data_IF_573259145215
#
_entry.id   IF_573259145215
#
_cell.length_a   1.000
_cell.length_b   1.000
_cell.length_c   1.000
_cell.angle_alpha   90.00
_cell.angle_beta   90.00
_cell.angle_gamma   90.00
#
_symmetry.space_group_name_H-M   'P 1'
#
loop_
_entity.id
_entity.type
_entity.pdbx_description
1 polymer ?
#
# COMPACT_ATOMS: atom_id res chain seq x y z
N UNK A 1 2.44 -31.66 24.74
CA UNK A 1 2.36 -30.91 23.80
C UNK A 1 1.65 -29.35 24.10
N UNK A 2 2.93 -27.88 24.46
CA UNK A 2 1.84 -26.91 24.73
C UNK A 2 1.30 -26.48 24.54
N UNK A 3 -0.27 -26.23 24.87
CA UNK A 3 -1.07 -25.58 23.81
C UNK A 3 -0.60 -24.17 24.21
N UNK A 4 0.51 -23.26 23.56
CA UNK A 4 0.39 -21.97 23.20
C UNK A 4 -1.21 -20.93 23.68
N UNK A 5 -1.10 -20.74 24.81
CA UNK A 5 -2.15 -19.87 25.03
C UNK A 5 -2.37 -18.29 24.34
N UNK A 6 -2.64 -18.73 23.56
CA UNK A 6 -2.75 -17.00 22.45
C UNK A 6 -3.58 -16.17 22.97
N UNK A 7 -2.97 -15.25 23.71
CA UNK A 7 -3.75 -14.05 24.69
C UNK A 7 -4.56 -13.66 23.23
N UNK A 8 -5.76 -13.88 23.20
CA UNK A 8 -6.43 -13.04 22.36
C UNK A 8 -7.02 -11.42 22.82
N UNK A 9 -6.11 -10.53 22.35
CA UNK A 9 -6.02 -9.22 22.55
C UNK A 9 -7.63 -8.92 22.61
N UNK A 10 -8.16 -8.01 23.17
CA UNK A 10 -9.44 -7.06 22.79
C UNK A 10 -9.60 -5.91 21.94
N UNK A 11 -10.69 -5.50 21.16
CA UNK A 11 -10.92 -4.97 20.60
C UNK A 11 -9.75 -3.43 21.14
N UNK A 12 -10.29 -3.31 21.88
CA UNK A 12 -9.81 -2.12 22.86
C UNK A 12 -8.15 -1.97 22.89
N UNK A 13 -7.73 -3.41 23.02
CA UNK A 13 -6.19 -3.01 23.11
C UNK A 13 -5.40 -3.07 21.33
N UNK A 14 -5.85 -3.83 20.81
CA UNK A 14 -5.91 -3.47 19.24
C UNK A 14 -6.50 -1.62 18.61
N UNK A 15 -7.24 -1.34 19.27
CA UNK A 15 -7.59 0.53 18.81
C UNK A 15 -6.06 1.24 19.88
N UNK A 16 -5.93 0.84 20.95
CA UNK A 16 -4.62 1.32 21.50
C UNK A 16 -3.45 1.26 20.88
N UNK A 17 -3.28 0.26 20.58
CA UNK A 17 -1.73 -0.02 20.00
C UNK A 17 -1.68 0.51 18.33
N UNK A 18 -3.21 0.76 17.67
CA UNK A 18 -3.48 1.31 16.32
C UNK A 18 -3.05 2.84 16.65
N UNK A 19 -2.96 3.97 17.69
CA UNK A 19 -3.11 4.75 18.29
C UNK A 19 -1.47 5.02 18.43
N UNK A 20 -0.82 3.92 18.98
CA UNK A 20 1.01 4.25 18.95
C UNK A 20 1.58 4.01 18.06
N UNK A 21 1.26 3.59 16.68
CA UNK A 21 2.23 3.09 15.50
C UNK A 21 2.42 4.87 15.24
N UNK A 22 3.46 4.60 14.60
CA UNK A 22 4.51 5.32 13.80
C UNK A 22 4.14 5.81 12.31
N UNK A 23 3.47 6.60 11.53
CA UNK A 23 3.34 6.04 10.39
C UNK A 23 4.23 6.33 9.80
N UNK A 24 5.47 6.72 10.02
CA UNK A 24 6.81 7.14 9.43
C UNK A 24 7.75 6.71 9.14
N UNK A 25 7.52 4.96 9.84
CA UNK A 25 8.32 3.80 10.21
C UNK A 25 7.67 2.60 9.12
N UNK A 26 7.70 2.44 8.21
CA UNK A 26 7.74 1.22 7.43
C UNK A 26 7.30 -0.10 8.24
N UNK A 27 7.89 -0.38 9.41
CA UNK A 27 7.68 -1.62 10.11
C UNK A 27 6.72 -1.15 10.94
N UNK A 28 6.55 0.05 11.52
CA UNK A 28 5.51 0.11 12.98
C UNK A 28 4.01 0.55 11.66
N UNK A 29 4.40 0.65 10.28
CA UNK A 29 2.97 0.90 9.21
C UNK A 29 2.69 -0.74 8.77
N UNK A 30 3.46 -1.61 8.68
CA UNK A 30 2.94 -2.99 8.61
C UNK A 30 2.74 -3.84 9.58
N UNK A 31 3.00 -3.75 10.36
CA UNK A 31 2.28 -4.12 12.27
C UNK A 31 0.75 -3.03 12.02
N UNK A 32 0.34 -2.01 11.94
CA UNK A 32 -0.47 -1.49 11.43
C UNK A 32 -1.85 -2.15 10.66
N UNK A 33 -1.17 -2.56 9.28
CA UNK A 33 -1.54 -3.59 8.55
C UNK A 33 -2.06 -5.42 9.29
N UNK A 34 -1.04 -5.39 9.82
CA UNK A 34 -1.58 -6.76 10.43
C UNK A 34 -2.49 -6.65 11.37
N UNK A 35 -2.46 -5.94 12.67
CA UNK A 35 -3.43 -5.02 13.25
C UNK A 35 -5.08 -5.41 12.66
N UNK A 36 -4.66 -4.24 11.55
CA UNK A 36 -6.33 -4.15 10.86
C UNK A 36 -6.45 -5.26 10.23
N UNK A 37 -6.14 -6.26 9.45
CA UNK A 37 -6.36 -6.96 9.55
C UNK A 37 -6.46 -8.27 10.05
N UNK A 38 -6.37 -8.52 11.46
CA UNK A 38 -6.64 -9.66 12.21
C UNK A 38 -8.11 -8.85 12.65
N UNK A 39 -8.40 -7.55 13.05
CA UNK A 39 -9.52 -6.84 13.98
C UNK A 39 -10.21 -7.51 12.29
N UNK A 40 -10.36 -6.96 11.25
CA UNK A 40 -11.70 -7.46 10.00
C UNK A 40 -11.94 -8.87 9.74
N UNK A 41 -10.83 -9.72 10.04
CA UNK A 41 -11.23 -11.33 9.67
C UNK A 41 -11.99 -11.69 10.84
N UNK A 42 -11.62 -11.55 11.72
CA UNK A 42 -11.98 -11.62 13.63
C UNK A 42 -13.43 -11.11 13.35
N UNK A 43 -13.93 -10.23 12.76
CA UNK A 43 -14.58 -9.16 13.28
C UNK A 43 -14.54 -8.93 14.04
N UNK A 44 -13.78 -8.14 15.13
CA UNK A 44 -13.69 -7.92 16.30
C UNK A 44 -14.08 -6.31 16.68
N UNK A 45 -14.44 -5.41 15.26
CA UNK A 45 -15.02 -4.40 15.57
C UNK A 45 -16.18 -4.44 15.63
N UNK A 46 -17.14 -5.23 15.82
CA UNK A 46 -18.53 -5.17 15.31
C UNK A 46 -18.93 -5.58 17.04
N UNK A 47 -19.90 -4.28 17.05
CA UNK A 47 -20.19 -3.53 18.85
C UNK A 47 -18.86 -2.51 19.53
N UNK A 48 -18.10 -2.34 18.93
CA UNK A 48 -16.57 -1.54 19.27
C UNK A 48 -17.02 -0.37 19.74
N UNK A 49 -18.22 0.35 19.34
CA UNK A 49 -19.31 1.63 19.44
C UNK A 49 -20.48 1.44 19.26
N UNK A 50 -21.05 2.01 19.65
CA UNK A 50 -23.10 1.52 19.63
C UNK A 50 -23.45 1.60 18.58
N UNK A 51 -22.64 2.09 16.96
CA UNK A 51 -23.11 2.46 16.06
C UNK A 51 -22.02 1.33 14.62
N UNK A 52 -21.05 0.96 15.65
CA UNK A 52 -20.15 -0.20 15.21
C UNK A 52 -20.27 -1.26 13.94
N UNK A 53 -21.51 -1.06 13.30
CA UNK A 53 -22.08 -2.94 12.61
C UNK A 53 -20.89 -2.94 11.45
N UNK A 54 -20.50 -2.13 11.04
CA UNK A 54 -19.63 -2.64 9.50
C UNK A 54 -18.01 -2.19 9.58
N UNK A 55 -17.63 -2.23 9.05
CA UNK A 55 -16.03 -2.28 8.80
C UNK A 55 -15.73 -0.54 8.50
N UNK A 56 -16.44 -0.21 7.57
CA UNK A 56 -16.30 1.69 7.54
C UNK A 56 -16.78 2.31 8.42
N UNK A 57 -17.44 2.24 9.43
CA UNK A 57 -18.32 2.71 10.37
C UNK A 57 -16.75 2.45 11.57
N UNK A 58 -16.65 1.41 11.78
CA UNK A 58 -15.81 1.45 12.70
C UNK A 58 -14.14 2.15 12.40
N UNK A 59 -13.72 1.87 10.93
CA UNK A 59 -12.40 2.91 10.49
C UNK A 59 -13.06 4.44 10.99
N UNK A 60 -13.78 4.96 10.32
CA UNK A 60 -14.65 6.67 10.80
C UNK A 60 -14.05 6.23 12.80
N UNK A 61 -14.59 5.94 13.41
CA UNK A 61 -14.71 5.58 15.05
C UNK A 61 -13.47 5.90 15.04
N UNK A 62 -12.44 5.50 14.55
CA UNK A 62 -11.31 5.26 15.19
C UNK A 62 -10.44 6.35 14.12
N UNK A 63 -10.80 7.17 13.38
CA UNK A 63 -10.35 8.18 12.62
C UNK A 63 -8.81 7.29 11.30
N UNK A 64 -9.47 6.81 10.85
CA UNK A 64 -8.56 6.05 9.60
C UNK A 64 -9.40 5.81 8.59
N UNK A 65 -8.08 6.33 7.28
CA UNK A 65 -8.78 6.43 6.17
C UNK A 65 -9.07 5.14 5.83
N UNK A 66 -10.26 4.81 4.76
CA UNK A 66 -10.38 3.25 4.06
C UNK A 66 -9.33 3.11 3.34
N UNK A 67 -9.05 4.06 2.58
CA UNK A 67 -7.74 3.81 1.35
C UNK A 67 -6.63 3.46 2.10
N UNK A 68 -6.31 3.91 3.39
CA UNK A 68 -5.14 3.86 3.74
C UNK A 68 -5.14 2.84 4.18
N UNK A 69 -6.35 2.08 5.26
CA UNK A 69 -6.27 0.76 5.89
C UNK A 69 -6.38 -0.74 4.57
N UNK A 70 -6.97 0.01 3.08
CA UNK A 70 -6.68 -0.92 2.41
C UNK A 70 -5.56 -1.59 2.26
N UNK A 71 -5.04 -0.32 1.51
CA UNK A 71 -3.09 -0.30 1.32
C UNK A 71 -2.27 -1.05 2.15
N UNK A 72 -2.49 -0.43 3.30
CA UNK A 72 -1.86 -1.29 4.82
C UNK A 72 -1.94 -2.76 4.96
N UNK A 73 -3.37 -3.09 5.20
CA UNK A 73 -3.42 -4.43 4.65
C UNK A 73 -2.96 -5.07 3.86
N UNK A 74 -3.12 -4.76 2.58
CA UNK A 74 -2.75 -5.17 1.16
C UNK A 74 -0.93 -5.27 1.15
N UNK A 75 -0.72 -4.29 1.67
CA UNK A 75 0.94 -4.32 1.68
C UNK A 75 1.55 -5.61 3.16
N UNK A 76 1.20 -5.36 3.89
CA UNK A 76 1.16 -6.06 4.83
C UNK A 76 0.67 -7.66 4.47
N UNK A 77 0.01 -8.05 3.48
CA UNK A 77 -0.21 -9.43 2.88
C UNK A 77 0.74 -9.71 1.97
N UNK A 78 1.43 -8.82 1.02
CA UNK A 78 2.17 -9.02 -0.12
C UNK A 78 3.44 -9.62 0.27
N UNK A 79 4.29 -8.03 1.16
CA UNK A 79 5.45 -8.06 1.77
C UNK A 79 5.83 -8.02 3.14
N UNK A 80 4.98 -8.27 4.00
CA UNK A 80 5.59 -8.61 4.97
C UNK A 80 6.56 -9.39 5.05
N UNK A 81 6.44 -10.54 4.98
CA UNK A 81 7.63 -11.90 5.04
C UNK A 81 8.67 -12.00 4.35
N UNK A 82 8.68 -11.37 3.12
CA UNK A 82 9.93 -10.80 2.43
C UNK A 82 10.72 -9.62 3.56
N UNK A 83 9.92 -8.24 3.92
CA UNK A 83 10.69 -7.53 4.07
C UNK A 83 10.91 -7.71 5.80
N UNK A 84 10.06 -8.48 6.77
CA UNK A 84 10.72 -8.93 7.67
C UNK A 84 11.74 -10.51 7.87
N UNK A 85 12.20 -10.91 6.78
CA UNK A 85 13.14 -11.86 7.08
C UNK A 85 14.13 -11.09 6.28
N UNK A 86 14.06 -9.81 6.16
CA UNK A 86 15.44 -9.26 5.67
C UNK A 86 15.50 -7.49 6.06
N UNK A 87 16.06 -7.61 7.23
CA UNK A 87 15.87 -6.27 7.78
C UNK A 87 16.50 -5.09 6.89
N UNK A 88 17.65 -5.36 6.51
CA UNK A 88 17.85 -4.27 5.40
C UNK A 88 16.95 -3.84 4.13
N UNK A 89 15.75 -4.68 3.96
CA UNK A 89 14.98 -3.92 3.25
C UNK A 89 13.97 -3.11 3.43
N UNK A 90 13.77 -3.84 5.49
CA UNK A 90 12.16 -3.09 5.72
C UNK A 90 13.00 -1.60 6.13
N UNK A 91 14.44 -1.18 6.25
CA UNK A 91 15.34 0.15 6.66
C UNK A 91 15.54 0.90 4.60
N UNK A 92 15.59 0.28 4.05
CA UNK A 92 15.52 1.26 2.52
C UNK A 92 14.53 1.25 1.69
N UNK A 93 13.49 0.02 2.02
CA UNK A 93 12.42 0.49 0.82
C UNK A 93 11.59 1.61 1.82
N UNK A 94 10.88 2.00 0.91
CA UNK A 94 9.30 2.65 1.08
C UNK A 94 8.36 2.70 0.81
N UNK A 95 7.73 2.99 1.85
CA UNK A 95 5.94 2.49 1.88
C UNK A 95 5.25 2.88 0.53
N UNK A 96 5.91 4.07 0.01
CA UNK A 96 5.03 4.90 -1.25
C UNK A 96 5.79 3.86 -2.63
N UNK A 97 7.09 3.45 -2.32
CA UNK A 97 7.65 2.32 -3.39
C UNK A 97 6.65 0.88 -3.33
N UNK A 98 6.26 0.53 -2.08
CA UNK A 98 5.63 -0.61 -2.14
C UNK A 98 4.02 -0.53 -2.79
N UNK A 99 3.44 0.64 -2.45
CA UNK A 99 2.00 1.08 -2.87
C UNK A 99 2.11 1.14 -4.14
N UNK A 100 2.78 1.08 -4.97
CA UNK A 100 3.38 1.56 -6.67
C UNK A 100 3.83 0.09 -7.17
N UNK A 101 3.96 -0.89 -6.33
CA UNK A 101 4.10 -2.12 -6.45
C UNK A 101 2.84 -2.89 -6.27
N UNK A 102 1.71 -3.32 -5.48
CA UNK A 102 0.91 -3.47 -5.14
C UNK A 102 -0.08 -4.32 -6.40
N UNK A 103 0.21 -3.53 -7.66
CA UNK A 103 -0.77 -3.89 -8.73
C UNK A 103 0.28 -5.18 -9.36
N UNK A 104 1.41 -5.17 -9.40
CA UNK A 104 2.44 -5.80 -10.15
C UNK A 104 2.63 -6.70 -8.93
N UNK A 105 3.05 -7.40 -8.14
CA UNK A 105 3.08 -8.07 -6.78
C UNK A 105 1.52 -8.77 -7.31
N UNK A 106 0.68 -7.99 -7.77
CA UNK A 106 -0.89 -8.74 -7.49
C UNK A 106 -0.61 -10.00 -8.91
N UNK A 107 -0.45 -9.45 -9.63
CA UNK A 107 -0.34 -10.44 -11.66
C UNK A 107 0.48 -11.39 -11.09
N UNK A 108 1.53 -10.83 -10.97
CA UNK A 108 3.17 -11.90 -10.78
C UNK A 108 3.55 -11.97 -9.49
N UNK A 109 2.96 -13.01 -8.50
CA UNK A 109 3.29 -12.70 -6.96
C UNK A 109 4.65 -13.59 -7.15
N UNK A 110 5.23 -14.62 -8.16
CA UNK A 110 6.74 -14.71 -8.21
C UNK A 110 7.83 -14.04 -8.03
N UNK A 111 7.36 -12.97 -8.29
CA UNK A 111 8.65 -11.56 -8.83
C UNK A 111 8.36 -10.80 -7.03
N UNK A 112 7.61 -11.17 -6.08
CA UNK A 112 8.13 -10.13 -5.50
C UNK A 112 9.25 -10.02 -4.47
N UNK A 113 9.82 -10.57 -4.23
CA UNK A 113 11.43 -10.70 -3.57
C UNK A 113 12.38 -9.78 -5.15
N UNK A 114 12.08 -9.88 -6.28
CA UNK A 114 12.64 -8.69 -7.30
C UNK A 114 12.22 -7.42 -6.95
N UNK A 115 11.00 -7.43 -6.73
CA UNK A 115 10.51 -6.06 -7.23
C UNK A 115 10.46 -5.32 -5.79
N UNK A 116 10.81 -5.79 -4.35
CA UNK A 116 11.33 -5.14 -3.48
C UNK A 116 13.05 -5.05 -3.55
N UNK A 117 13.93 -5.98 -4.14
CA UNK A 117 15.28 -5.86 -4.24
C UNK A 117 15.42 -4.20 -5.23
N UNK A 118 14.70 -4.31 -5.64
CA UNK A 118 14.62 -3.32 -7.04
C UNK A 118 14.07 -1.81 -6.39
N UNK A 119 12.83 -1.55 -5.56
CA UNK A 119 12.06 -1.18 -5.22
C UNK A 119 13.34 -0.44 -4.23
N UNK A 120 14.87 -1.31 -3.07
CA UNK A 120 15.40 -0.66 -2.29
C UNK A 120 16.68 -0.53 -3.17
N UNK A 121 17.07 -0.52 -3.87
CA UNK A 121 18.23 -0.53 -5.03
C UNK A 121 18.32 0.51 -6.12
N UNK A 122 17.12 0.99 -6.56
CA UNK A 122 17.14 1.82 -7.43
C UNK A 122 16.48 3.18 -7.17
N UNK A 123 17.46 4.17 -7.61
CA UNK A 123 16.79 5.73 -7.43
C UNK A 123 15.94 6.12 -7.83
N UNK A 124 14.83 7.09 -7.79
CA UNK A 124 13.94 7.52 -8.30
C UNK A 124 13.14 7.27 -9.65
N UNK A 125 14.35 7.57 -10.64
CA UNK A 125 14.01 7.64 -12.16
C UNK A 125 14.29 5.88 -12.40
N UNK A 126 15.01 5.67 -11.99
CA UNK A 126 15.09 4.09 -12.62
C UNK A 126 13.87 3.49 -11.90
N UNK A 127 13.82 3.83 -11.01
CA UNK A 127 12.15 2.90 -10.57
C UNK A 127 11.02 3.15 -11.40
N UNK A 128 11.08 4.56 -11.36
CA UNK A 128 9.67 4.86 -12.54
C UNK A 128 9.71 4.00 -13.66
N UNK A 129 11.22 4.24 -14.11
CA UNK A 129 11.01 3.26 -15.20
C UNK A 129 10.98 1.82 -15.40
N UNK A 130 11.18 1.49 -14.06
CA UNK A 130 10.98 -0.44 -14.25
C UNK A 130 9.92 -0.75 -13.81
N UNK A 131 9.26 0.27 -13.36
CA UNK A 131 7.74 0.20 -13.09
C UNK A 131 6.92 0.46 -14.42
N UNK A 132 7.35 1.20 -15.37
CA UNK A 132 6.83 1.50 -17.00
C UNK A 132 7.21 -0.11 -17.69
N UNK A 133 8.10 -0.62 -17.75
CA UNK A 133 8.48 -1.36 -18.46
C UNK A 133 8.12 -2.85 -17.78
N UNK A 134 7.94 -3.00 -16.41
CA UNK A 134 6.74 -4.27 -15.90
C UNK A 134 5.48 -3.97 -16.12
N UNK A 135 4.84 -2.71 -16.67
CA UNK A 135 3.50 -2.48 -16.91
C UNK A 135 3.28 -2.31 -18.63
N UNK A 136 4.48 -2.96 -19.57
CA UNK A 136 4.63 -2.71 -20.48
C UNK A 136 4.49 -1.69 -21.74
N UNK A 137 4.94 -0.85 -20.62
CA UNK A 137 5.14 0.88 -21.40
C UNK A 137 6.49 0.62 -21.14
N UNK A 138 7.21 2.11 -22.39
CA UNK A 138 8.24 2.51 -22.60
C UNK A 138 9.02 3.09 -21.35
N UNK A 139 9.83 3.00 -21.20
CA UNK A 139 10.92 3.88 -20.35
C UNK A 139 11.51 5.03 -20.79
N UNK A 140 11.27 6.22 -19.79
CA UNK A 140 11.57 7.62 -20.29
C UNK A 140 12.73 8.08 -20.85
N UNK A 141 13.31 6.93 -20.66
CA UNK A 141 15.41 7.32 -20.72
C UNK A 141 15.39 6.49 -22.04
N UNK A 142 14.94 5.68 -22.32
CA UNK A 142 14.63 4.94 -24.02
C UNK A 142 14.17 5.31 -24.98
N UNK A 143 13.04 6.25 -24.19
CA UNK A 143 12.25 6.59 -25.51
C UNK A 143 12.56 7.66 -26.64
N UNK A 144 12.75 7.22 -27.57
CA UNK A 144 13.50 7.51 -28.77
C UNK A 144 12.25 8.66 -29.61
N UNK A 145 11.18 8.27 -29.27
CA UNK A 145 9.62 9.29 -29.88
C UNK A 145 8.84 10.26 -29.12
N UNK A 146 9.26 11.07 -27.98
CA UNK A 146 8.94 11.38 -26.78
C UNK A 146 8.18 12.46 -27.29
N UNK A 147 8.06 13.02 -28.56
CA UNK A 147 7.67 14.26 -29.35
C UNK A 147 7.27 13.56 -30.36
N UNK A 148 7.06 12.64 -30.86
CA UNK A 148 6.39 11.85 -32.19
C UNK A 148 4.84 12.06 -32.20
N UNK A 149 4.29 12.24 -31.35
CA UNK A 149 2.60 12.33 -31.02
C UNK A 149 2.39 13.01 -30.08
N UNK A 150 2.64 14.30 -30.04
CA UNK A 150 2.17 15.28 -28.69
C UNK A 150 0.34 15.47 -28.63
N UNK A 151 0.29 15.35 -27.90
CA UNK A 151 -1.58 15.09 -27.75
C UNK A 151 -1.67 16.32 -26.92
N UNK A 152 -2.24 17.70 -27.35
CA UNK A 152 -2.85 18.47 -26.93
C UNK A 152 -3.85 18.39 -26.57
N UNK A 153 -4.10 19.28 -25.46
CA UNK A 153 -5.64 19.22 -24.85
C UNK A 153 -5.88 20.67 -24.12
N UNK A 154 -7.11 21.23 -24.79
CA UNK A 154 -7.90 22.31 -24.89
C UNK A 154 -8.65 22.45 -24.06
N UNK A 155 -9.06 23.28 -22.41
CA UNK A 155 -9.64 23.09 -21.73
C UNK A 155 -10.77 24.69 -21.67
N UNK A 156 -11.95 24.22 -21.90
CA UNK A 156 -12.79 25.03 -22.12
C UNK A 156 -12.94 26.03 -20.81
N UNK A 157 -12.63 27.42 -20.51
CA UNK A 157 -13.00 28.22 -19.56
C UNK A 157 -14.35 28.17 -19.02
N UNK A 158 -14.96 27.90 -19.59
CA UNK A 158 -16.49 28.38 -19.17
C UNK A 158 -17.10 27.06 -18.42
N UNK A 159 -16.72 25.65 -19.50
CA UNK A 159 -17.38 24.55 -18.24
C UNK A 159 -16.07 23.54 -17.61
N UNK A 160 -15.02 24.27 -17.69
CA UNK A 160 -13.54 23.34 -17.45
C UNK A 160 -13.22 21.98 -18.02
N UNK A 161 -14.59 21.34 -19.17
CA UNK A 161 -13.66 20.64 -20.06
C UNK A 161 -13.02 20.13 -20.54
N UNK A 162 -12.13 19.49 -20.79
CA UNK A 162 -11.07 18.83 -22.18
C UNK A 162 -11.44 18.77 -22.82
N UNK A 163 -10.81 18.79 -24.05
CA UNK A 163 -11.37 18.16 -25.25
C UNK A 163 -9.70 17.99 -25.77
N UNK A 164 -9.57 17.08 -26.91
CA UNK A 164 -8.29 16.71 -27.59
C UNK A 164 -8.40 17.71 -28.68
N UNK A 165 -6.90 18.52 -28.87
CA UNK A 165 -7.00 19.23 -29.96
C UNK A 165 -6.22 18.67 -30.79
N UNK A 166 -6.81 18.45 -32.29
CA UNK A 166 -6.84 18.05 -33.65
C UNK A 166 -5.18 18.46 -33.75
#
# INVERSE_FOLDING_TARGET
MAETNKLILTIHQYVEQLKTINISILKDRLERGNILKRIKENKSYVGYDSYCDTWNSFLEAINVNRETARQDMEIYDQFSFYLLGKLEWLEQCSYERLVRLLPIAKQEPQMKTELIDMAVRSNRADFDNNIRELKGMVATDTCDRHFEKIVIYEKCLHCNEFRKKD
#
